data_IF_869746087094
#
_entry.id   IF_869746087094
#
_cell.length_a   1.000
_cell.length_b   1.000
_cell.length_c   1.000
_cell.angle_alpha   90.00
_cell.angle_beta   90.00
_cell.angle_gamma   90.00
#
_symmetry.space_group_name_H-M   'P 1'
#
loop_
_entity.id
_entity.type
_entity.pdbx_description
1 polymer ?
#
# COMPACT_ATOMS: atom_id res chain seq x y z
N UNK A 1 -0.78 -16.23 52.80
CA UNK A 1 0.64 -16.16 52.97
C UNK A 1 1.18 -15.21 52.19
N UNK A 2 1.77 -14.54 52.87
CA UNK A 2 2.46 -12.98 52.54
C UNK A 2 3.69 -13.41 52.44
N UNK A 3 4.27 -12.61 51.33
CA UNK A 3 5.82 -12.57 50.70
C UNK A 3 5.80 -11.45 50.40
N UNK A 4 6.38 -10.77 50.74
CA UNK A 4 7.30 -8.86 50.51
C UNK A 4 8.73 -9.59 50.45
N UNK A 5 9.32 -8.12 49.19
CA UNK A 5 10.61 -8.06 49.06
C UNK A 5 10.75 -8.12 47.97
N UNK A 6 11.45 -7.21 47.29
CA UNK A 6 12.39 -5.82 47.96
C UNK A 6 13.22 -5.03 47.18
N UNK A 7 12.82 -4.06 46.87
CA UNK A 7 13.80 -2.76 46.50
C UNK A 7 15.03 -3.04 45.97
N UNK A 8 15.74 -2.54 44.66
CA UNK A 8 16.68 -2.78 44.71
C UNK A 8 17.38 -1.04 43.69
N UNK A 9 17.68 -0.21 43.87
CA UNK A 9 17.95 1.57 43.80
C UNK A 9 19.38 1.37 42.77
N UNK A 10 19.59 1.73 41.74
CA UNK A 10 20.70 1.53 41.18
C UNK A 10 20.75 2.87 40.11
N UNK A 11 21.30 3.86 40.77
CA UNK A 11 22.48 4.97 40.82
C UNK A 11 22.86 5.32 38.98
N UNK A 12 22.42 6.70 38.61
CA UNK A 12 22.56 7.73 37.67
C UNK A 12 24.14 7.61 37.39
N UNK A 13 24.80 7.71 36.27
CA UNK A 13 26.20 8.12 36.08
C UNK A 13 26.03 9.32 34.70
N UNK A 14 26.19 10.89 35.17
CA UNK A 14 26.59 11.83 33.60
C UNK A 14 27.66 11.77 33.33
N UNK A 15 28.13 11.98 32.62
CA UNK A 15 29.40 12.17 31.99
C UNK A 15 29.24 13.22 31.43
N UNK A 16 29.57 14.68 31.42
CA UNK A 16 29.85 15.37 30.67
C UNK A 16 31.51 15.43 29.85
N UNK A 17 31.95 15.63 28.50
CA UNK A 17 32.99 15.90 28.11
C UNK A 17 33.16 17.19 27.50
N UNK A 18 33.40 18.25 28.39
CA UNK A 18 33.99 19.50 27.43
C UNK A 18 35.41 19.19 26.84
N UNK A 19 35.66 19.48 25.52
CA UNK A 19 36.64 20.21 24.81
C UNK A 19 36.68 21.45 24.56
N UNK A 20 38.21 21.52 25.37
CA UNK A 20 38.66 22.88 25.27
C UNK A 20 38.92 23.46 24.42
N UNK A 21 39.07 24.91 23.70
CA UNK A 21 40.01 24.84 22.71
C UNK A 21 41.47 25.42 22.91
N UNK A 22 42.18 25.54 21.76
CA UNK A 22 43.66 25.46 21.79
C UNK A 22 43.71 26.42 20.43
N UNK A 23 43.67 27.74 20.63
CA UNK A 23 44.39 28.81 19.49
C UNK A 23 45.95 28.91 20.00
N UNK A 24 45.96 28.95 18.41
CA UNK A 24 47.80 29.38 17.88
C UNK A 24 47.76 29.72 16.49
N UNK A 25 47.90 31.08 16.31
CA UNK A 25 48.67 31.76 15.12
C UNK A 25 49.86 31.91 15.41
N UNK A 26 50.95 32.57 14.28
CA UNK A 26 50.16 32.70 13.04
C UNK A 26 52.40 32.07 12.11
N UNK A 27 52.10 32.69 10.93
CA UNK A 27 53.06 33.00 9.75
C UNK A 27 53.48 32.11 8.73
N UNK A 28 53.41 32.30 7.66
CA UNK A 28 53.79 31.99 6.58
C UNK A 28 53.24 31.73 5.09
N UNK A 29 53.15 33.12 4.51
CA UNK A 29 52.75 32.99 3.03
C UNK A 29 54.28 32.86 2.18
N UNK A 30 54.37 32.49 0.87
CA UNK A 30 54.12 33.03 0.00
C UNK A 30 54.00 31.20 -1.19
N UNK A 31 53.81 31.18 -2.61
CA UNK A 31 52.99 32.28 -3.54
C UNK A 31 52.34 31.41 -4.13
N UNK A 32 51.24 32.49 -5.05
CA UNK A 32 49.95 32.21 -5.46
C UNK A 32 50.18 31.08 -6.69
N UNK A 33 49.89 30.49 -6.93
CA UNK A 33 49.45 29.25 -8.38
C UNK A 33 48.03 29.56 -8.73
N UNK A 34 47.97 30.30 -10.04
CA UNK A 34 46.66 30.54 -10.89
C UNK A 34 45.99 29.20 -11.20
N UNK A 35 45.44 28.56 -10.09
CA UNK A 35 44.19 27.90 -10.54
C UNK A 35 43.09 28.56 -11.60
N UNK A 36 43.18 27.80 -12.20
CA UNK A 36 41.95 28.20 -13.74
C UNK A 36 40.59 27.72 -12.98
N UNK A 37 40.06 28.17 -12.73
CA UNK A 37 38.25 28.11 -12.04
C UNK A 37 37.68 27.29 -13.19
N UNK A 38 37.77 26.05 -13.11
CA UNK A 38 36.65 24.99 -13.99
C UNK A 38 35.02 25.87 -13.73
N UNK A 39 34.42 26.62 -14.66
CA UNK A 39 33.13 26.54 -14.26
C UNK A 39 32.38 25.41 -14.01
N UNK A 40 31.68 25.14 -12.99
CA UNK A 40 31.04 23.94 -13.32
C UNK A 40 29.74 24.11 -14.11
N UNK A 41 29.59 23.58 -15.09
CA UNK A 41 28.22 23.40 -15.96
C UNK A 41 27.19 23.40 -15.15
N UNK A 42 26.20 23.75 -14.78
CA UNK A 42 24.93 23.70 -14.48
C UNK A 42 24.40 22.52 -15.00
N UNK A 43 24.27 21.04 -14.03
CA UNK A 43 23.24 20.71 -13.61
C UNK A 43 22.28 20.83 -14.06
N UNK A 44 21.32 20.95 -14.69
CA UNK A 44 20.11 21.09 -15.29
C UNK A 44 19.35 20.59 -13.78
N UNK A 45 18.42 21.46 -13.31
CA UNK A 45 17.16 20.38 -12.45
C UNK A 45 16.65 19.43 -13.22
N UNK A 46 16.18 18.52 -12.68
CA UNK A 46 15.61 16.66 -12.64
C UNK A 46 14.46 17.94 -13.05
N UNK A 47 13.82 17.48 -14.44
CA UNK A 47 12.73 17.60 -14.79
C UNK A 47 12.20 16.58 -14.70
N UNK A 48 11.17 16.77 -13.25
CA UNK A 48 10.07 15.99 -13.29
C UNK A 48 9.26 15.82 -14.01
N UNK A 49 8.74 15.07 -15.04
CA UNK A 49 7.69 14.53 -15.29
C UNK A 49 6.79 14.31 -14.53
N UNK A 50 5.06 14.79 -15.04
CA UNK A 50 4.36 14.41 -14.27
C UNK A 50 3.73 12.79 -14.30
N UNK A 51 3.44 12.71 -13.19
CA UNK A 51 3.01 11.06 -13.41
C UNK A 51 2.39 10.66 -14.58
N UNK A 52 2.52 9.24 -15.07
CA UNK A 52 1.99 8.70 -16.20
C UNK A 52 0.25 8.30 -15.32
N UNK A 53 -0.99 8.54 -16.11
CA UNK A 53 -2.02 8.33 -15.74
C UNK A 53 -2.42 7.15 -15.70
N UNK A 54 -3.03 6.48 -14.97
CA UNK A 54 -3.46 5.41 -14.82
C UNK A 54 -4.06 4.51 -16.47
N UNK A 55 -3.60 3.71 -16.74
CA UNK A 55 -3.81 3.38 -18.03
C UNK A 55 -5.83 2.93 -17.83
N UNK A 56 -6.54 3.19 -19.16
CA UNK A 56 -7.86 3.32 -19.20
C UNK A 56 -8.52 2.06 -19.31
N UNK A 57 -9.85 1.58 -19.25
CA UNK A 57 -10.24 0.63 -19.05
C UNK A 57 -10.07 -0.32 -20.52
N UNK A 58 -9.96 -1.28 -20.53
CA UNK A 58 -9.62 -2.12 -21.94
C UNK A 58 -8.03 -2.01 -22.44
N UNK A 59 -7.17 -1.37 -21.88
CA UNK A 59 -5.78 -1.33 -21.91
C UNK A 59 -5.17 -2.94 -21.80
N UNK A 60 -3.78 -3.36 -22.72
CA UNK A 60 -3.44 -4.38 -22.51
C UNK A 60 -2.75 -4.76 -21.02
N UNK A 61 -3.04 -5.52 -20.77
CA UNK A 61 -2.37 -5.78 -19.14
C UNK A 61 -0.72 -5.55 -19.01
N UNK A 62 -0.02 -5.59 -20.28
CA UNK A 62 1.24 -5.44 -20.30
C UNK A 62 1.13 -3.46 -19.63
N UNK A 63 0.47 -2.89 -20.49
CA UNK A 63 0.84 -1.30 -20.26
C UNK A 63 0.14 -1.04 -18.69
N UNK A 64 -0.51 -2.25 -18.19
CA UNK A 64 -0.63 -2.04 -16.36
C UNK A 64 0.11 -2.30 -15.21
N UNK A 65 1.11 -3.27 -16.19
CA UNK A 65 1.65 -3.53 -15.35
C UNK A 65 3.42 -2.68 -15.33
N UNK A 66 3.43 -2.66 -16.84
CA UNK A 66 4.50 -0.90 -16.77
C UNK A 66 4.21 0.00 -16.49
N UNK A 67 2.97 0.22 -16.24
CA UNK A 67 2.26 1.90 -15.43
C UNK A 67 2.49 1.25 -13.60
N UNK A 68 2.29 0.21 -13.25
CA UNK A 68 2.58 -0.09 -11.80
C UNK A 68 4.05 -0.26 -11.42
N UNK A 69 4.82 -0.86 -12.34
CA UNK A 69 6.45 -0.89 -12.33
C UNK A 69 7.12 0.40 -12.24
N UNK A 70 6.77 1.74 -12.77
CA UNK A 70 7.27 3.22 -12.72
C UNK A 70 7.29 3.71 -11.60
N UNK A 71 6.64 3.35 -10.65
CA UNK A 71 6.25 3.72 -9.54
C UNK A 71 7.70 2.99 -8.28
N UNK A 72 8.05 4.05 -7.58
CA UNK A 72 8.90 3.59 -6.39
C UNK A 72 8.14 2.72 -5.40
N UNK A 73 8.70 1.62 -5.09
CA UNK A 73 8.52 1.07 -3.76
C UNK A 73 8.63 1.55 -2.58
N UNK A 74 6.96 1.22 -1.40
CA UNK A 74 7.40 1.19 -0.18
C UNK A 74 7.91 -0.02 0.79
N UNK A 75 8.59 -0.04 1.58
CA UNK A 75 9.22 -1.57 2.25
C UNK A 75 7.94 -2.10 3.07
N UNK A 76 7.67 -3.61 2.30
CA UNK A 76 6.83 -3.90 2.39
C UNK A 76 6.55 -4.23 4.45
N UNK A 77 7.81 -4.47 4.99
CA UNK A 77 7.61 -5.04 6.29
C UNK A 77 7.21 -3.49 7.57
N UNK A 78 6.44 -2.37 6.91
CA UNK A 78 5.72 -1.66 7.50
C UNK A 78 4.05 -1.94 7.31
N UNK A 79 3.63 -3.07 6.32
CA UNK A 79 2.42 -3.57 6.01
C UNK A 79 2.27 -4.67 6.84
N UNK A 80 3.21 -4.99 7.80
CA UNK A 80 2.67 -6.48 8.12
C UNK A 80 1.92 -6.18 9.37
N UNK A 81 1.13 -5.06 9.74
CA UNK A 81 0.49 -4.65 10.59
C UNK A 81 -0.99 -4.14 10.59
N UNK A 82 -1.91 -4.37 11.33
CA UNK A 82 -3.00 -3.10 10.87
C UNK A 82 -3.61 -2.74 12.46
N UNK A 83 -4.17 -2.01 12.38
CA UNK A 83 -4.39 -0.43 13.41
C UNK A 83 -6.09 -0.82 13.90
N UNK A 84 -6.19 -0.71 15.11
CA UNK A 84 -7.46 -0.48 15.12
C UNK A 84 -8.10 -0.37 16.65
N UNK A 85 -8.65 1.15 17.05
CA UNK A 85 -9.16 1.77 18.42
C UNK A 85 -7.18 1.80 19.15
N UNK A 86 -6.50 2.44 18.83
CA UNK A 86 -5.20 2.69 19.26
C UNK A 86 -4.51 1.63 19.32
N UNK A 87 -4.92 0.00 18.67
CA UNK A 87 -3.97 -1.02 19.06
C UNK A 87 -3.74 -1.23 17.58
N UNK A 88 -2.72 -1.95 17.84
CA UNK A 88 -1.61 -2.73 16.78
C UNK A 88 -1.80 -3.91 16.51
N UNK A 89 -2.16 -4.32 15.46
CA UNK A 89 -1.84 -6.13 15.92
C UNK A 89 -0.90 -6.39 14.73
N UNK A 90 -0.20 -7.28 15.08
CA UNK A 90 1.11 -8.49 13.73
C UNK A 90 0.46 -8.95 13.39
N UNK A 91 0.41 -9.23 11.48
CA UNK A 91 -0.16 -10.03 10.97
C UNK A 91 0.56 -11.39 10.28
N UNK A 92 1.75 -11.01 11.19
CA UNK A 92 2.38 -12.78 10.28
C UNK A 92 3.53 -12.05 8.97
N UNK A 93 2.87 -13.00 8.39
CA UNK A 93 3.28 -13.17 6.76
C UNK A 93 2.12 -12.32 5.89
N UNK A 94 1.14 -12.00 6.40
CA UNK A 94 0.12 -11.38 5.83
C UNK A 94 0.13 -9.49 5.91
N UNK A 95 -0.44 -8.87 4.51
CA UNK A 95 -0.45 -7.70 4.56
C UNK A 95 -1.76 -6.73 4.47
N UNK A 96 -1.73 -5.78 5.14
CA UNK A 96 -2.76 -4.67 5.38
C UNK A 96 -2.25 -3.55 4.85
N UNK A 97 -3.21 -2.55 3.99
CA UNK A 97 -2.96 -1.50 3.59
C UNK A 97 -4.06 -0.61 3.52
N UNK A 98 -3.89 1.26 3.03
CA UNK A 98 -4.73 1.33 2.48
C UNK A 98 -4.93 2.45 1.39
N UNK A 99 -5.45 3.07 0.43
CA UNK A 99 -5.44 3.55 -0.44
C UNK A 99 -6.43 4.57 -0.67
N UNK A 100 -5.46 5.68 -1.32
CA UNK A 100 -6.92 6.55 -1.58
C UNK A 100 -7.89 6.42 -2.94
N UNK A 101 -9.25 6.28 -2.63
CA UNK A 101 -10.10 5.81 -3.70
C UNK A 101 -10.76 6.79 -4.74
N UNK A 102 -10.21 8.06 -4.75
CA UNK A 102 -10.27 9.67 -5.73
C UNK A 102 -11.33 10.24 -4.81
N UNK A 103 -11.95 9.96 -3.93
CA UNK A 103 -12.75 10.38 -2.91
C UNK A 103 -12.31 11.22 -2.34
N UNK A 104 -12.77 12.16 -1.57
CA UNK A 104 -11.69 12.69 -0.60
C UNK A 104 -11.96 12.41 1.28
N UNK A 105 -12.63 11.50 1.64
CA UNK A 105 -12.86 11.20 2.21
C UNK A 105 -13.04 9.60 2.59
N UNK A 106 -12.97 8.98 1.91
CA UNK A 106 -12.55 7.50 1.23
C UNK A 106 -11.63 6.80 1.01
N UNK A 107 -11.49 5.86 1.39
CA UNK A 107 -10.19 4.71 0.89
C UNK A 107 -10.51 3.27 0.78
N UNK A 108 -9.89 2.81 -0.20
CA UNK A 108 -9.67 1.15 -0.39
C UNK A 108 -9.10 0.90 0.58
N UNK A 109 -9.55 -0.26 1.27
CA UNK A 109 -8.82 -0.91 2.39
C UNK A 109 -8.27 -2.37 1.96
N UNK A 110 -7.03 -2.73 1.64
CA UNK A 110 -6.55 -3.90 1.32
C UNK A 110 -6.42 -5.04 2.31
N UNK A 111 -6.29 -6.19 2.59
CA UNK A 111 -5.52 -7.00 3.23
C UNK A 111 -5.73 -8.51 2.37
N UNK A 112 -4.53 -9.50 2.91
CA UNK A 112 -4.19 -10.43 2.83
C UNK A 112 -4.87 -11.22 4.17
N UNK A 113 -5.06 -12.41 3.67
CA UNK A 113 -5.21 -13.46 5.39
C UNK A 113 -4.90 -15.12 4.93
N UNK A 114 -3.97 -15.54 5.05
CA UNK A 114 -3.70 -16.77 4.46
C UNK A 114 -4.57 -18.28 5.50
N UNK A 115 -5.43 -17.67 6.29
CA UNK A 115 -6.43 -18.43 6.74
C UNK A 115 -8.11 -18.40 6.28
N UNK A 116 -8.38 -17.13 6.01
CA UNK A 116 -9.15 -16.94 5.19
C UNK A 116 -9.85 -17.56 3.88
N UNK A 117 -8.76 -16.50 2.79
CA UNK A 117 -8.55 -17.14 1.42
C UNK A 117 -6.73 -16.97 1.50
N UNK A 118 -6.30 -18.16 1.48
CA UNK A 118 -4.23 -17.93 0.77
C UNK A 118 -4.23 -17.68 -0.12
N UNK A 119 -4.71 -17.19 -1.37
CA UNK A 119 -4.33 -17.17 -2.94
C UNK A 119 -5.24 -15.22 -2.90
N UNK A 120 -5.67 -14.90 -1.79
CA UNK A 120 -6.88 -13.41 -2.54
C UNK A 120 -6.78 -12.32 -1.70
N UNK A 121 -6.27 -11.36 -2.36
CA UNK A 121 -6.14 -9.99 -2.64
C UNK A 121 -7.74 -9.57 -1.65
N UNK A 122 -8.41 -9.24 -0.63
CA UNK A 122 -9.15 -9.00 -0.11
C UNK A 122 -9.23 -7.41 0.18
N UNK A 123 -9.90 -6.57 -0.52
CA UNK A 123 -10.23 -5.37 -0.32
C UNK A 123 -11.99 -4.80 0.00
N UNK A 124 -11.91 -3.95 0.82
CA UNK A 124 -13.14 -3.26 0.50
C UNK A 124 -13.01 -1.77 0.35
N UNK A 125 -13.66 -1.07 -0.63
CA UNK A 125 -13.99 -0.01 -1.24
C UNK A 125 -15.52 0.84 -0.85
N UNK A 126 -15.96 2.08 -1.04
CA UNK A 126 -16.63 2.80 -0.70
C UNK A 126 -16.54 3.55 -2.17
N UNK A 127 -17.98 2.53 -2.70
CA UNK A 127 -18.78 3.01 -4.42
C UNK A 127 -19.57 3.91 -4.35
N UNK A 128 -19.00 4.97 -5.29
CA UNK A 128 -20.28 6.13 -5.70
C UNK A 128 -21.40 5.28 -5.86
N UNK A 129 -21.52 4.12 -6.91
CA UNK A 129 -22.65 3.19 -7.37
C UNK A 129 -22.39 1.86 -6.79
N UNK A 130 -22.48 1.68 -5.63
CA UNK A 130 -22.40 0.64 -5.06
C UNK A 130 -23.03 -0.90 -5.91
N UNK A 131 -22.27 -1.88 -6.19
CA UNK A 131 -22.79 -3.38 -6.61
C UNK A 131 -23.91 -3.91 -6.01
N UNK A 132 -25.22 -3.70 -6.87
CA UNK A 132 -26.85 -3.99 -6.37
C UNK A 132 -26.29 -5.73 -5.75
N UNK A 133 -27.27 -5.73 -4.73
CA UNK A 133 -27.41 -7.24 -3.65
C UNK A 133 -28.19 -7.93 -4.91
N UNK A 134 -27.72 -9.26 -5.19
CA UNK A 134 -28.73 -9.98 -5.87
C UNK A 134 -29.71 -10.34 -5.53
N UNK A 135 -30.74 -10.43 -6.06
CA UNK A 135 -32.20 -10.91 -6.08
C UNK A 135 -32.25 -12.52 -5.04
N UNK A 136 -32.65 -12.48 -4.07
CA UNK A 136 -33.10 -13.50 -2.82
C UNK A 136 -31.57 -13.96 -1.86
N UNK A 137 -30.77 -13.28 -2.13
CA UNK A 137 -29.76 -13.21 -1.21
C UNK A 137 -30.45 -12.44 0.15
N UNK A 138 -29.99 -13.66 1.33
CA UNK A 138 -30.05 -12.96 2.46
C UNK A 138 -28.57 -12.96 3.06
N UNK A 139 -28.83 -12.05 4.26
CA UNK A 139 -27.85 -11.59 5.12
C UNK A 139 -27.18 -10.34 5.20
N UNK A 140 -25.83 -9.93 5.59
CA UNK A 140 -25.41 -8.51 5.76
C UNK A 140 -24.69 -8.69 4.01
N UNK A 141 -25.31 -7.43 3.44
CA UNK A 141 -24.43 -7.25 2.27
C UNK A 141 -23.81 -6.10 2.26
N UNK A 142 -22.23 -6.63 1.79
CA UNK A 142 -21.28 -5.59 1.45
C UNK A 142 -20.71 -5.22 -0.02
N UNK A 143 -21.74 -3.82 -0.70
CA UNK A 143 -21.42 -3.81 -1.78
C UNK A 143 -20.16 -3.63 -2.66
N UNK A 144 -18.90 -3.41 -1.60
CA UNK A 144 -17.56 -3.03 -2.33
C UNK A 144 -16.51 -3.81 -1.78
N UNK A 145 -16.86 -5.00 -1.43
CA UNK A 145 -16.35 -6.26 -0.97
C UNK A 145 -15.75 -7.13 -2.08
N UNK A 146 -14.23 -6.55 -2.83
CA UNK A 146 -14.22 -7.06 -3.69
C UNK A 146 -12.65 -8.43 -2.99
N UNK A 147 -12.69 -9.35 -3.67
CA UNK A 147 -11.91 -10.57 -4.15
C UNK A 147 -11.17 -10.87 -5.03
N UNK A 148 -9.78 -10.96 -4.42
CA UNK A 148 -9.03 -11.08 -6.13
C UNK A 148 -8.02 -12.05 -6.00
N UNK A 149 -8.49 -13.21 -6.45
CA UNK A 149 -7.27 -14.29 -6.66
C UNK A 149 -5.73 -14.10 -7.56
N UNK A 150 -5.82 -13.35 -9.12
CA UNK A 150 -5.26 -13.50 -9.91
C UNK A 150 -6.30 -14.43 -11.27
N UNK A 151 -6.92 -15.44 -10.70
CA UNK A 151 -7.78 -15.95 -11.72
C UNK A 151 -8.81 -15.45 -11.75
N UNK A 152 -9.68 -14.58 -10.91
CA UNK A 152 -10.82 -14.25 -10.54
C UNK A 152 -10.68 -13.18 -9.79
N UNK A 153 -11.70 -12.92 -9.86
CA UNK A 153 -12.37 -11.14 -8.92
C UNK A 153 -13.63 -11.42 -8.75
N UNK A 154 -14.17 -10.99 -7.88
CA UNK A 154 -15.47 -10.92 -7.05
C UNK A 154 -15.61 -9.68 -6.44
N UNK A 155 -17.07 -8.71 -6.58
CA UNK A 155 -16.86 -7.61 -6.60
C UNK A 155 -18.72 -7.31 -5.47
N UNK A 156 -18.34 -7.00 -4.60
CA UNK A 156 -19.93 -7.40 -3.62
C UNK A 156 -20.84 -8.51 -3.11
N UNK A 157 -20.08 -8.58 -2.11
CA UNK A 157 -20.64 -10.12 -1.37
C UNK A 157 -21.68 -10.46 -0.43
N UNK A 158 -21.93 -11.22 0.82
CA UNK A 158 -22.66 -11.67 1.67
C UNK A 158 -21.38 -12.10 2.99
N UNK A 159 -21.09 -10.87 3.96
CA UNK A 159 -20.58 -11.09 4.89
C UNK A 159 -21.12 -10.39 6.17
N UNK A 160 -21.17 -10.95 7.37
CA UNK A 160 -21.97 -11.34 8.62
C UNK A 160 -20.84 -10.56 9.33
N UNK A 161 -20.08 -10.63 9.09
CA UNK A 161 -18.49 -10.30 10.25
C UNK A 161 -17.74 -9.45 9.30
N UNK A 162 -16.84 -8.76 10.62
CA UNK A 162 -15.66 -7.79 9.34
C UNK A 162 -14.60 -8.81 8.69
N UNK A 163 -14.85 -10.38 8.59
CA UNK A 163 -13.99 -11.10 8.04
C UNK A 163 -12.24 -10.90 8.27
N UNK A 164 -11.59 -11.20 7.47
CA UNK A 164 -9.89 -10.47 7.78
C UNK A 164 -9.59 -8.83 8.37
N UNK A 165 -10.69 -8.05 8.41
CA UNK A 165 -10.50 -6.74 8.67
C UNK A 165 -10.94 -6.30 9.96
N UNK A 166 -10.93 -8.05 10.73
CA UNK A 166 -11.44 -7.61 12.57
C UNK A 166 -10.27 -7.43 12.90
N UNK A 167 -8.95 -6.96 12.54
CA UNK A 167 -7.66 -6.24 12.86
C UNK A 167 -7.82 -4.48 12.87
N UNK A 168 -8.28 -4.28 11.99
CA UNK A 168 -8.64 -3.22 11.18
C UNK A 168 -7.90 -2.69 10.26
N UNK A 169 -7.65 -1.57 10.17
CA UNK A 169 -6.66 -1.13 8.40
C UNK A 169 -5.61 -1.03 8.56
N UNK A 170 -4.51 -1.30 7.53
CA UNK A 170 -2.98 -0.96 7.37
C UNK A 170 -2.84 0.09 7.37
N UNK A 171 -1.40 0.24 7.00
CA UNK A 171 -0.91 1.54 6.68
C UNK A 171 -1.45 1.90 5.59
N UNK A 172 -1.18 3.29 5.15
CA UNK A 172 -1.73 4.16 3.91
C UNK A 172 -0.22 3.40 2.82
N UNK A 173 -0.64 3.38 1.78
CA UNK A 173 0.01 3.07 0.50
C UNK A 173 0.08 4.46 -0.08
N UNK A 174 1.08 5.39 -0.19
CA UNK A 174 1.02 6.62 -0.35
C UNK A 174 0.78 6.63 -2.10
N UNK A 175 -0.07 7.55 -2.60
CA UNK A 175 0.16 8.00 -3.82
C UNK A 175 1.37 8.07 -4.85
N UNK A 176 1.26 7.38 -5.61
CA UNK A 176 2.28 7.17 -6.50
C UNK A 176 3.37 6.24 -6.08
N UNK A 177 3.50 5.41 -4.81
CA UNK A 177 4.03 4.53 -4.70
C UNK A 177 3.27 3.48 -5.09
N UNK A 178 4.32 1.78 -4.90
CA UNK A 178 3.77 0.74 -4.98
C UNK A 178 4.30 -0.24 -3.55
N UNK A 179 3.57 -1.50 -3.79
CA UNK A 179 3.65 -2.32 -2.57
C UNK A 179 3.50 -3.47 -3.17
N UNK A 180 4.91 -4.74 -2.73
CA UNK A 180 4.63 -6.22 -3.42
C UNK A 180 4.72 -6.76 -2.14
N UNK A 181 4.24 -8.29 -2.70
CA UNK A 181 3.62 -8.87 -1.41
C UNK A 181 3.37 -10.52 -2.25
N UNK A 182 3.62 -11.38 -2.07
CA UNK A 182 3.39 -12.37 -2.62
C UNK A 182 3.56 -12.23 -4.04
N UNK A 183 2.82 -12.93 -4.78
CA UNK A 183 2.50 -12.63 -6.62
C UNK A 183 1.69 -11.58 -6.87
N UNK A 184 1.92 -10.76 -5.97
CA UNK A 184 0.70 -9.51 -6.30
C UNK A 184 1.89 -7.84 -6.05
N UNK A 185 1.59 -6.81 -7.28
CA UNK A 185 2.12 -5.37 -6.77
C UNK A 185 0.92 -4.89 -7.13
N UNK A 186 1.00 -3.57 -6.16
CA UNK A 186 0.17 -2.39 -6.06
C UNK A 186 0.52 -1.42 -6.38
N UNK A 187 -0.02 -0.10 -7.13
CA UNK A 187 0.09 1.06 -6.88
C UNK A 187 -0.78 1.89 -6.80
N UNK A 188 -0.48 2.85 -6.14
CA UNK A 188 -2.11 4.02 -5.82
C UNK A 188 -1.25 5.16 -6.26
N UNK A 189 -2.25 6.23 -7.02
CA UNK A 189 -2.33 7.23 -7.77
C UNK A 189 -2.70 8.40 -7.35
N UNK A 190 -3.68 7.79 -6.37
CA UNK A 190 -4.50 8.92 -5.42
C UNK A 190 -5.97 9.77 -5.69
N UNK A 191 -6.06 8.45 -7.15
CA UNK A 191 -7.59 8.66 -7.76
C UNK A 191 -8.02 7.05 -7.61
N UNK A 192 -7.20 5.86 -7.11
CA UNK A 192 -7.99 4.93 -7.18
C UNK A 192 -6.24 3.69 -6.79
N UNK A 193 -6.51 2.44 -7.32
CA UNK A 193 -5.37 1.46 -6.37
C UNK A 193 -5.35 0.18 -7.74
N UNK A 194 -4.51 0.17 -8.17
CA UNK A 194 -4.04 -1.00 -9.70
C UNK A 194 -3.49 -1.67 -8.74
N UNK A 195 -3.87 -3.20 -8.75
CA UNK A 195 -3.47 -4.52 -8.49
C UNK A 195 -2.97 -5.41 -9.36
N UNK A 196 -1.73 -5.88 -9.87
CA UNK A 196 -1.40 -6.79 -10.80
C UNK A 196 -1.46 -8.18 -9.82
N UNK A 197 -1.73 -9.47 -10.72
CA UNK A 197 -0.99 -10.79 -9.96
C UNK A 197 -0.20 -11.34 -11.28
N UNK A 198 1.32 -11.47 -11.08
CA UNK A 198 2.17 -11.73 -11.53
C UNK A 198 2.01 -13.07 -12.45
N UNK A 199 1.75 -14.22 -11.53
CA UNK A 199 1.32 -15.67 -12.26
C UNK A 199 0.53 -15.74 -13.02
N UNK A 200 -0.83 -14.95 -13.17
CA UNK A 200 -1.65 -15.13 -13.76
C UNK A 200 -1.65 -14.08 -14.90
N UNK A 201 -0.70 -13.02 -14.58
CA UNK A 201 -1.25 -11.38 -15.76
C UNK A 201 -1.98 -11.39 -15.63
N UNK A 202 -3.25 -11.06 -14.66
CA UNK A 202 -4.14 -10.69 -14.71
C UNK A 202 -4.13 -8.66 -13.68
N UNK A 203 -5.17 -7.84 -13.77
CA UNK A 203 -4.76 -6.38 -12.82
C UNK A 203 -6.19 -6.19 -13.08
N UNK A 204 -6.43 -5.48 -11.58
CA UNK A 204 -7.48 -4.47 -11.04
C UNK A 204 -7.04 -3.13 -11.01
N UNK A 205 -7.83 -2.34 -11.19
CA UNK A 205 -8.20 -0.95 -10.79
C UNK A 205 -9.18 -0.96 -10.16
N UNK A 206 -9.22 -0.44 -8.65
CA UNK A 206 -9.88 0.00 -8.12
C UNK A 206 -10.25 1.47 -7.46
N UNK A 207 -11.48 2.39 -7.70
CA UNK A 207 -11.48 3.52 -7.80
C UNK A 207 -13.02 3.62 -6.82
N UNK A 208 -13.43 5.09 -6.58
CA UNK A 208 -14.91 5.21 -6.24
C UNK A 208 -15.98 5.19 -7.41
N UNK A 209 -15.28 5.22 -8.32
CA UNK A 209 -16.21 4.86 -9.73
C UNK A 209 -16.88 3.52 -10.24
N UNK A 210 -15.81 2.65 -9.26
CA UNK A 210 -15.91 1.18 -9.53
C UNK A 210 -14.62 0.22 -9.52
N UNK A 211 -14.66 -0.63 -10.11
CA UNK A 211 -13.65 -1.91 -10.18
C UNK A 211 -13.48 -2.16 -11.86
N UNK A 212 -11.96 -1.94 -12.39
CA UNK A 212 -12.23 -2.45 -13.99
C UNK A 212 -11.07 -3.50 -13.73
N UNK A 213 -11.47 -4.98 -14.91
CA UNK A 213 -10.79 -5.93 -15.03
C UNK A 213 -9.40 -5.66 -16.26
N UNK A 214 -8.64 -5.99 -15.93
CA UNK A 214 -7.57 -6.36 -17.24
C UNK A 214 -7.03 -7.99 -17.08
N UNK A 215 -6.27 -8.05 -18.54
CA UNK A 215 -5.92 -9.44 -18.70
C UNK A 215 -6.95 -10.03 -19.17
N UNK A 216 -6.71 -11.35 -18.33
CA UNK A 216 -7.64 -12.53 -18.66
C UNK A 216 -9.14 -12.48 -18.32
N UNK A 217 -9.26 -11.52 -17.37
CA UNK A 217 -10.64 -11.26 -16.10
C UNK A 217 -11.55 -11.05 -17.18
N UNK A 218 -12.14 -11.38 -17.22
CA UNK A 218 -13.57 -11.47 -18.30
C UNK A 218 -15.02 -11.30 -17.60
N UNK A 219 -16.19 -11.11 -17.59
CA UNK A 219 -17.44 -10.78 -17.08
C UNK A 219 -17.75 -12.58 -17.05
N UNK A 220 -17.91 -13.09 -15.68
CA UNK A 220 -18.67 -14.48 -15.61
C UNK A 220 -19.97 -14.04 -14.90
N UNK A 221 -20.38 -15.37 -15.03
CA UNK A 221 -21.70 -15.57 -14.06
C UNK A 221 -21.70 -15.47 -12.33
N UNK A 222 -22.19 -14.61 -11.90
CA UNK A 222 -21.81 -15.12 -10.23
C UNK A 222 -22.20 -15.80 -9.55
N UNK A 223 -21.62 -16.43 -8.15
CA UNK A 223 -22.39 -17.82 -7.46
C UNK A 223 -23.24 -16.67 -6.92
N UNK A 224 -24.19 -17.68 -6.18
CA UNK A 224 -24.89 -16.76 -5.40
C UNK A 224 -24.65 -16.07 -3.98
N UNK A 225 -25.00 -15.17 -3.64
CA UNK A 225 -24.84 -14.51 -2.71
C UNK A 225 -23.31 -13.53 -3.45
N UNK A 226 -22.97 -13.57 -4.66
CA UNK A 226 -22.19 -12.82 -4.82
C UNK A 226 -22.65 -11.32 -6.00
N UNK A 227 -22.09 -10.34 -6.35
CA UNK A 227 -22.81 -9.24 -7.15
C UNK A 227 -21.81 -9.12 -8.53
N UNK A 228 -21.22 -9.37 -8.65
CA UNK A 228 -20.38 -9.56 -9.76
C UNK A 228 -18.85 -10.71 -10.12
N UNK A 229 -18.49 -11.08 -10.69
CA UNK A 229 -17.86 -12.10 -11.25
C UNK A 229 -17.24 -11.54 -12.23
N UNK A 230 -15.85 -11.64 -12.21
CA UNK A 230 -14.73 -11.94 -13.37
C UNK A 230 -13.78 -13.08 -13.11
N UNK A 231 -13.61 -13.93 -14.54
CA UNK A 231 -12.18 -15.06 -14.39
C UNK A 231 -11.24 -15.05 -15.49
N UNK A 232 -10.77 -15.98 -15.33
CA UNK A 232 -9.89 -16.13 -16.46
C UNK A 232 -10.23 -17.36 -17.61
#
# INVERSE_FOLDING_TARGET
MRIAGLIAIGVLVAGCSQSVGGEAEPSGAPPAASSSQATPTGAAPPTTRPPAAAPPPGAPVGDVIEWIEEADAVDPAEHHVAFRDGLTTQLGDDIAFTAPSGSPHDSTQCITDVEYDADALICLADLDSPTPRPDGAEGMWKPGWIEYTGTAMQVGALHGDPGPFINGVGAELPAGRTLSFGDFRCRSDGSGLACVNYAHRSATWISAEGVVPYGCLQPATAPPGVGKMFSC
#
